data_IF_946081880269
#
_entry.id   IF_946081880269
#
_cell.length_a   1.000
_cell.length_b   1.000
_cell.length_c   1.000
_cell.angle_alpha   90.00
_cell.angle_beta   90.00
_cell.angle_gamma   90.00
#
_symmetry.space_group_name_H-M   'P 1'
#
loop_
_entity.id
_entity.type
_entity.pdbx_description
1 polymer ?
#
# COMPACT_ATOMS: atom_id res chain seq x y z
N UNK A 1 23.33 -8.68 -17.05
CA UNK A 1 22.76 -9.23 -15.67
C UNK A 1 21.84 -8.07 -15.31
N UNK A 2 20.74 -8.00 -15.44
CA UNK A 2 19.94 -7.14 -14.97
C UNK A 2 20.25 -6.69 -12.97
N UNK A 3 20.79 -5.46 -12.81
CA UNK A 3 20.56 -5.28 -11.69
C UNK A 3 19.37 -5.66 -11.18
N UNK A 4 18.93 -6.32 -9.62
CA UNK A 4 18.44 -6.48 -9.06
C UNK A 4 18.10 -5.09 -8.24
N UNK A 5 16.63 -4.79 -8.71
CA UNK A 5 15.84 -3.52 -8.17
C UNK A 5 17.10 -3.26 -6.41
N UNK A 6 16.69 -2.20 -5.61
CA UNK A 6 17.03 -2.07 -4.50
C UNK A 6 15.86 -2.84 -3.54
N UNK A 7 14.28 -2.85 -3.60
CA UNK A 7 13.52 -3.88 -3.39
C UNK A 7 13.92 -4.51 -3.18
N UNK A 8 14.13 -5.56 -4.34
CA UNK A 8 14.31 -7.02 -4.64
C UNK A 8 15.26 -7.09 -3.29
N UNK A 9 16.64 -6.38 -3.18
CA UNK A 9 17.61 -6.70 -2.40
C UNK A 9 17.15 -6.34 -1.39
N UNK A 10 16.35 -5.74 -0.64
CA UNK A 10 16.07 -4.97 0.81
C UNK A 10 14.98 -6.63 1.14
N UNK A 11 13.84 -6.79 0.23
CA UNK A 11 13.32 -8.13 0.16
C UNK A 11 14.01 -9.42 0.15
N UNK A 12 15.38 -9.80 0.11
CA UNK A 12 15.98 -11.01 0.31
C UNK A 12 16.37 -11.45 1.70
N UNK A 13 17.21 -9.78 1.93
CA UNK A 13 18.10 -9.05 3.52
C UNK A 13 16.99 -9.69 4.32
N UNK A 14 16.05 -9.27 4.00
CA UNK A 14 14.89 -8.93 4.75
C UNK A 14 14.00 -10.78 5.55
N UNK A 15 14.72 -11.33 4.15
CA UNK A 15 13.61 -12.67 4.24
C UNK A 15 12.31 -12.79 3.96
N UNK A 16 11.96 -11.58 3.25
CA UNK A 16 10.32 -11.10 2.93
C UNK A 16 9.74 -11.40 1.66
N UNK A 17 8.45 -12.41 1.69
CA UNK A 17 8.27 -13.35 0.56
C UNK A 17 7.44 -12.78 -0.30
N UNK A 18 7.29 -12.23 -1.50
CA UNK A 18 7.04 -11.57 -2.59
C UNK A 18 5.31 -11.85 -2.19
N UNK A 19 4.87 -13.24 -2.22
CA UNK A 19 3.40 -13.61 -2.55
C UNK A 19 2.47 -12.93 -1.12
N UNK A 20 3.74 -13.28 0.13
CA UNK A 20 2.74 -12.61 0.85
C UNK A 20 2.82 -11.34 1.42
N UNK A 21 3.66 -10.78 0.39
CA UNK A 21 3.14 -9.00 0.41
C UNK A 21 2.19 -8.38 -0.12
N UNK A 22 1.69 -9.45 -1.57
CA UNK A 22 0.43 -9.30 -2.24
C UNK A 22 -0.89 -9.50 -0.81
N UNK A 23 -0.52 -10.82 -0.43
CA UNK A 23 -1.78 -10.87 0.03
C UNK A 23 -2.20 -10.18 1.56
N UNK A 24 -1.17 -9.81 2.45
CA UNK A 24 -0.88 -8.19 3.22
C UNK A 24 -1.73 -7.28 2.65
N UNK A 25 -0.91 -6.60 1.20
CA UNK A 25 -1.56 -5.19 0.47
C UNK A 25 -2.65 -5.69 0.16
N UNK A 26 -3.39 -6.68 -0.42
CA UNK A 26 -5.32 -7.08 -0.12
C UNK A 26 -6.05 -7.09 0.88
N UNK A 27 -5.26 -7.47 2.05
CA UNK A 27 -6.01 -7.16 3.42
C UNK A 27 -5.91 -5.60 3.71
N UNK A 28 -4.77 -5.33 3.72
CA UNK A 28 -4.68 -3.85 4.49
C UNK A 28 -5.27 -2.74 3.92
N UNK A 29 -5.35 -3.03 2.47
CA UNK A 29 -6.71 -1.85 1.47
C UNK A 29 -7.72 -2.00 1.46
N UNK A 30 -8.06 -3.44 1.71
CA UNK A 30 -9.56 -3.45 1.08
C UNK A 30 -10.31 -2.26 2.05
N UNK A 31 -11.58 -2.32 1.76
CA UNK A 31 -12.72 -1.56 1.92
C UNK A 31 -13.25 -2.26 2.69
N UNK A 32 -12.99 -1.63 4.62
CA UNK A 32 -14.00 -2.47 5.84
C UNK A 32 -15.51 -1.32 5.91
N UNK A 33 -16.45 -2.15 6.85
CA UNK A 33 -17.57 -1.36 6.95
C UNK A 33 -17.56 0.08 7.24
N UNK A 34 -16.71 0.55 8.25
CA UNK A 34 -16.28 1.60 8.53
C UNK A 34 -15.67 2.68 7.29
N UNK A 35 -14.81 2.11 6.12
CA UNK A 35 -14.49 2.66 5.13
C UNK A 35 -16.03 3.33 4.03
N UNK A 36 -17.01 1.88 4.03
CA UNK A 36 -17.92 2.02 3.12
C UNK A 36 -18.35 3.70 3.61
N UNK A 37 -18.82 3.42 5.17
CA UNK A 37 -19.31 3.81 5.77
C UNK A 37 -19.11 6.15 5.57
N UNK A 38 -17.91 5.61 5.61
CA UNK A 38 -17.34 7.36 5.18
C UNK A 38 -16.83 7.54 4.12
N UNK A 39 -16.96 6.94 2.83
CA UNK A 39 -17.56 7.15 1.59
C UNK A 39 -18.97 7.57 1.46
N UNK A 40 -19.65 6.74 1.75
CA UNK A 40 -21.08 7.25 1.76
C UNK A 40 -21.63 8.70 2.46
N UNK A 41 -20.73 8.79 3.89
CA UNK A 41 -21.24 10.54 4.31
C UNK A 41 -19.96 10.95 3.28
N UNK A 42 -19.03 11.19 3.21
CA UNK A 42 -18.21 12.29 2.25
C UNK A 42 -19.34 12.47 1.06
N UNK A 43 -20.11 11.42 0.03
CA UNK A 43 -21.01 11.64 -1.02
C UNK A 43 -22.00 12.59 -0.71
N UNK A 44 -23.04 12.28 0.87
CA UNK A 44 -24.02 13.22 1.61
C UNK A 44 -23.08 14.61 1.27
N UNK A 45 -21.95 15.12 1.88
CA UNK A 45 -21.09 16.09 2.04
C UNK A 45 -20.84 17.44 0.52
N UNK A 46 -21.15 16.29 -0.65
CA UNK A 46 -20.55 17.12 -1.50
C UNK A 46 -21.86 17.15 -2.26
N UNK A 47 -23.21 16.73 -1.72
CA UNK A 47 -24.57 17.63 -1.75
C UNK A 47 -25.01 18.98 -1.83
N UNK A 48 -25.30 19.93 -3.02
CA UNK A 48 -25.51 21.10 -2.26
C UNK A 48 -26.66 21.31 -1.09
N UNK A 49 -26.07 22.29 -0.47
CA UNK A 49 -27.14 22.48 0.91
C UNK A 49 -26.62 21.73 2.08
N UNK A 50 -25.91 20.78 1.94
CA UNK A 50 -24.94 20.15 2.62
C UNK A 50 -24.21 20.70 4.40
N UNK A 51 -24.36 20.58 5.46
CA UNK A 51 -23.48 20.86 6.33
C UNK A 51 -22.16 19.92 5.81
N UNK A 52 -20.50 20.87 5.83
CA UNK A 52 -19.48 19.88 5.34
C UNK A 52 -18.32 19.78 6.63
N UNK A 53 -19.40 18.52 6.78
CA UNK A 53 -18.55 17.90 8.09
C UNK A 53 -17.48 17.29 7.26
N UNK A 54 -16.19 17.13 8.37
CA UNK A 54 -14.92 16.93 8.57
C UNK A 54 -14.72 15.24 8.61
N UNK A 55 -14.85 14.59 7.74
CA UNK A 55 -14.87 13.23 7.44
C UNK A 55 -13.87 12.25 6.28
N UNK A 56 -13.16 11.85 7.64
CA UNK A 56 -11.19 10.86 7.15
C UNK A 56 -11.61 10.15 6.04
N UNK A 57 -10.50 10.19 5.40
CA UNK A 57 -10.11 10.17 4.24
C UNK A 57 -10.60 8.22 4.41
N UNK A 58 -11.27 7.29 3.67
CA UNK A 58 -11.44 6.12 3.12
C UNK A 58 -9.83 5.34 3.22
N UNK A 59 -10.03 4.12 3.49
CA UNK A 59 -8.65 3.65 2.94
C UNK A 59 -9.01 3.27 1.12
N UNK A 60 -7.92 3.05 0.56
CA UNK A 60 -7.86 3.08 -1.00
C UNK A 60 -8.77 2.23 -2.04
N UNK A 61 -9.07 0.65 -0.78
CA UNK A 61 -9.63 -0.44 -1.78
C UNK A 61 -8.63 -0.75 -2.72
N UNK A 62 -7.72 -0.37 -3.25
CA UNK A 62 -6.81 -1.12 -4.26
C UNK A 62 -5.60 -1.54 -4.07
N UNK A 63 -5.48 -2.79 -4.08
CA UNK A 63 -4.51 -3.83 -3.77
C UNK A 63 -3.48 -3.80 -4.81
N UNK A 64 -2.00 -3.47 -4.09
CA UNK A 64 -1.35 -3.92 -5.46
C UNK A 64 -1.22 -5.65 -5.59
N UNK A 65 -0.87 -5.29 -7.86
CA UNK A 65 -1.38 -6.41 -8.51
C UNK A 65 0.08 -6.98 -8.89
N UNK A 66 0.38 -8.04 -9.07
CA UNK A 66 1.25 -9.09 -9.39
C UNK A 66 2.20 -8.57 -10.47
N UNK A 67 1.72 -7.72 -11.85
CA UNK A 67 2.40 -7.33 -12.35
C UNK A 67 3.22 -5.62 -12.28
N UNK A 68 2.44 -5.14 -10.72
CA UNK A 68 2.97 -3.68 -10.28
C UNK A 68 3.91 -4.49 -9.66
N UNK A 69 3.90 -5.56 -8.69
CA UNK A 69 5.46 -6.20 -8.06
C UNK A 69 6.28 -6.38 -8.36
N UNK A 70 5.97 -6.97 -10.21
CA UNK A 70 7.18 -7.84 -10.96
C UNK A 70 7.61 -6.70 -11.42
N UNK A 71 6.93 -5.54 -11.61
CA UNK A 71 7.76 -4.02 -12.26
C UNK A 71 8.57 -3.72 -11.02
N UNK A 72 8.45 -3.47 -9.56
CA UNK A 72 9.39 -2.91 -8.27
C UNK A 72 10.16 -3.72 -8.26
N UNK A 73 10.03 -4.99 -8.27
CA UNK A 73 11.03 -6.22 -7.86
C UNK A 73 12.54 -6.12 -9.30
N UNK A 74 12.05 -5.69 -10.58
CA UNK A 74 12.28 -5.14 -12.07
C UNK A 74 12.97 -4.10 -11.96
N UNK A 75 12.99 -3.15 -11.01
CA UNK A 75 13.19 -1.57 -11.24
C UNK A 75 12.74 -1.11 -12.10
N UNK A 76 11.15 -1.17 -12.64
CA UNK A 76 10.13 -0.79 -13.63
C UNK A 76 9.79 0.68 -13.46
N UNK A 77 9.10 1.17 -14.05
CA UNK A 77 8.57 2.55 -13.15
C UNK A 77 7.31 1.87 -12.79
N UNK A 78 7.04 2.62 -11.61
CA UNK A 78 5.75 2.76 -10.53
C UNK A 78 4.95 3.74 -10.27
N UNK A 79 3.41 4.03 -9.83
CA UNK A 79 2.81 4.99 -9.55
C UNK A 79 3.56 5.54 -8.25
N UNK A 80 3.26 6.85 -7.54
CA UNK A 80 3.60 6.96 -6.14
C UNK A 80 2.49 6.45 -5.20
N UNK A 81 1.06 6.04 -5.63
CA UNK A 81 0.20 5.11 -4.97
C UNK A 81 0.70 4.23 -4.63
N UNK A 82 1.25 3.73 -5.94
CA UNK A 82 1.86 1.93 -5.53
C UNK A 82 2.76 1.98 -4.63
N UNK A 83 3.82 2.61 -5.26
CA UNK A 83 4.90 2.62 -3.86
C UNK A 83 4.48 3.14 -2.71
N UNK A 84 3.71 4.13 -2.17
CA UNK A 84 2.85 3.88 -0.61
C UNK A 84 2.38 2.36 -0.64
N UNK A 85 1.41 1.85 -1.63
CA UNK A 85 0.82 0.47 -0.39
C UNK A 85 1.90 -0.86 -0.75
N UNK A 86 3.30 -0.64 -1.51
CA UNK A 86 3.99 -1.33 -1.18
C UNK A 86 4.89 -1.22 0.16
N UNK A 87 5.02 0.27 0.48
CA UNK A 87 5.91 0.25 1.64
C UNK A 87 4.93 -0.14 2.82
N UNK A 88 3.34 0.46 2.98
CA UNK A 88 2.78 -0.36 3.86
C UNK A 88 2.48 -1.14 4.22
N UNK A 89 2.78 -2.35 3.52
CA UNK A 89 2.58 -3.88 3.24
C UNK A 89 4.02 -4.21 3.48
N UNK A 90 5.19 -3.53 3.23
CA UNK A 90 6.62 -4.17 3.84
C UNK A 90 6.43 -3.66 5.06
N UNK A 91 5.72 -2.37 5.82
CA UNK A 91 6.24 -2.47 7.05
C UNK A 91 5.22 -2.89 8.10
N UNK A 92 4.40 -3.46 7.59
CA UNK A 92 3.27 -4.13 8.62
C UNK A 92 3.87 -5.78 8.47
N UNK A 93 4.97 -5.99 7.12
CA UNK A 93 5.38 -7.74 7.70
C UNK A 93 6.92 -7.49 8.34
N UNK A 94 7.16 -5.97 8.23
CA UNK A 94 8.56 -5.34 9.37
C UNK A 94 8.01 -5.62 11.03
N UNK A 95 7.12 -5.07 11.33
CA UNK A 95 6.52 -5.14 12.52
C UNK A 95 5.89 -6.74 13.02
N UNK A 96 5.42 -7.44 12.01
CA UNK A 96 5.29 -8.70 12.71
C UNK A 96 6.79 -9.22 12.71
N UNK A 97 8.00 -9.26 12.33
CA UNK A 97 9.39 -9.38 12.44
C UNK A 97 9.96 -8.70 13.72
N UNK A 98 9.44 -7.96 13.91
CA UNK A 98 9.41 -6.96 15.44
C UNK A 98 10.73 -6.35 14.89
N UNK A 99 10.88 -5.60 13.73
CA UNK A 99 11.99 -4.76 12.97
C UNK A 99 11.90 -3.40 13.02
N UNK A 100 12.62 -2.75 12.32
CA UNK A 100 11.87 -0.91 12.28
C UNK A 100 11.08 -0.91 10.98
N UNK A 101 10.20 0.21 10.94
CA UNK A 101 9.46 1.02 10.15
C UNK A 101 10.94 1.42 9.23
N UNK A 102 10.51 1.36 8.12
CA UNK A 102 11.20 1.98 6.45
C UNK A 102 10.70 3.03 6.35
N UNK A 103 11.22 3.77 5.16
CA UNK A 103 10.91 4.96 4.41
C UNK A 103 10.88 4.64 2.79
N UNK A 104 9.72 5.55 2.34
CA UNK A 104 10.03 4.78 1.08
C UNK A 104 11.37 5.23 0.10
N UNK A 105 12.24 6.01 0.65
CA UNK A 105 13.37 6.19 0.10
C UNK A 105 14.49 4.67 0.14
N UNK A 106 14.15 4.03 1.14
CA UNK A 106 15.35 3.01 1.32
C UNK A 106 14.39 1.97 0.37
N UNK A 107 13.34 2.10 -0.03
CA UNK A 107 12.62 1.00 -0.71
C UNK A 107 12.91 1.12 -2.71
N UNK A 108 12.65 2.69 -2.75
CA UNK A 108 12.91 3.05 -4.37
C UNK A 108 14.00 4.15 -4.42
#
# INVERSE_FOLDING_TARGET
MAEASKLKNFLDENKLNAKRLLAVSHKLEQHTRADRALKVARRANRKEGAEKKEVAKPKSGRAVTDRALGAALTGGPLSGPTKQRILRAVNYLLEQKKKDKVDLKTLF
#
